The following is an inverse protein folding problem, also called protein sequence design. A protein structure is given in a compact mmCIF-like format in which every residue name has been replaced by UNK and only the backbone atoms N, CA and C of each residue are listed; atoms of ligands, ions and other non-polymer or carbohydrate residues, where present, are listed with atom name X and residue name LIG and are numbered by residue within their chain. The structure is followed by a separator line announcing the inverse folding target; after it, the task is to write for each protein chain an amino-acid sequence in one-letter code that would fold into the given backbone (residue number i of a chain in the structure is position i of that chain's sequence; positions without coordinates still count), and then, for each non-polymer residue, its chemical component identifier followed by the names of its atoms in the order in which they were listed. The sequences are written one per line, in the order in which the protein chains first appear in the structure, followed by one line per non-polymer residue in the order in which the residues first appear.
data_IF_216293938767
#
_entry.id   IF_216293938767
#
_cell.length_a   1.000
_cell.length_b   1.000
_cell.length_c   1.000
_cell.angle_alpha   90.00
_cell.angle_beta   90.00
_cell.angle_gamma   90.00
#
_symmetry.space_group_name_H-M   'P 1'
#
loop_
_entity.id
_entity.type
_entity.pdbx_description
1 polymer ?
#
# COMPACT_ATOMS: atom_id res chain seq x y z
N UNK A 1 -48.91 11.83 -19.92
CA UNK A 1 -48.63 11.44 -18.58
C UNK A 1 -47.01 10.45 -19.57
N UNK A 2 -47.61 9.87 -20.13
CA UNK A 2 -46.26 8.97 -21.00
C UNK A 2 -45.03 10.44 -21.53
N UNK A 3 -45.08 11.07 -21.56
CA UNK A 3 -43.80 11.71 -21.38
C UNK A 3 -43.18 12.38 -20.13
N UNK A 4 -43.58 12.29 -18.98
CA UNK A 4 -43.48 12.59 -17.38
C UNK A 4 -42.68 11.38 -17.66
N UNK A 5 -43.19 10.21 -17.69
CA UNK A 5 -42.50 8.81 -16.97
C UNK A 5 -41.12 8.57 -18.27
N UNK A 6 -41.34 9.30 -19.55
CA UNK A 6 -40.24 9.07 -20.03
C UNK A 6 -39.03 9.82 -20.15
N UNK A 7 -39.52 11.25 -19.50
CA UNK A 7 -38.22 11.89 -18.56
C UNK A 7 -37.69 11.62 -17.20
N UNK A 8 -38.44 11.08 -16.87
CA UNK A 8 -38.04 10.69 -15.26
C UNK A 8 -37.16 9.66 -15.84
N UNK A 9 -37.38 8.42 -16.88
CA UNK A 9 -36.94 7.55 -16.74
C UNK A 9 -35.09 7.77 -17.67
N UNK A 10 -35.64 8.89 -18.74
CA UNK A 10 -34.13 9.90 -19.12
C UNK A 10 -33.30 10.00 -18.20
N UNK A 11 -33.52 11.29 -17.38
CA UNK A 11 -32.85 11.62 -16.67
C UNK A 11 -32.43 10.82 -14.99
N UNK A 12 -33.43 9.60 -14.95
CA UNK A 12 -32.78 7.89 -13.97
C UNK A 12 -31.64 7.61 -14.80
N UNK A 13 -31.26 7.06 -16.19
CA UNK A 13 -30.67 6.61 -16.75
C UNK A 13 -29.19 8.20 -17.01
N UNK A 14 -29.51 8.82 -17.07
CA UNK A 14 -28.59 9.91 -17.52
C UNK A 14 -27.68 10.22 -15.87
N UNK A 15 -28.18 10.20 -14.78
CA UNK A 15 -27.62 10.32 -13.45
C UNK A 15 -27.25 9.11 -12.47
N UNK A 16 -27.02 7.66 -13.27
CA UNK A 16 -26.23 7.21 -12.72
C UNK A 16 -24.73 7.32 -12.14
N UNK A 17 -24.27 8.44 -11.80
CA UNK A 17 -23.12 8.80 -11.57
C UNK A 17 -22.90 7.48 -9.78
N UNK A 18 -21.95 6.90 -10.62
CA UNK A 18 -21.01 5.85 -10.06
C UNK A 18 -19.96 6.45 -9.65
N UNK A 19 -19.61 6.95 -8.26
CA UNK A 19 -18.50 7.19 -7.69
C UNK A 19 -17.36 6.54 -8.29
N UNK A 20 -16.59 7.00 -9.40
CA UNK A 20 -14.92 5.88 -9.85
C UNK A 20 -14.08 6.55 -8.85
N UNK A 21 -13.12 5.85 -8.01
CA UNK A 21 -11.77 6.11 -7.36
C UNK A 21 -11.04 5.84 -8.39
N UNK A 22 -9.73 6.32 -8.20
CA UNK A 22 -9.27 6.01 -8.97
C UNK A 22 -7.70 6.23 -8.17
N UNK A 23 -6.61 4.84 -7.86
CA UNK A 23 -5.63 4.69 -7.12
C UNK A 23 -4.13 4.77 -7.82
N UNK A 24 -3.36 5.79 -7.55
CA UNK A 24 -1.94 5.72 -7.74
C UNK A 24 -0.89 5.32 -7.06
N UNK A 25 -0.31 3.87 -7.35
CA UNK A 25 1.05 3.26 -6.14
C UNK A 25 2.26 4.00 -7.01
N UNK A 26 2.89 4.79 -5.67
CA UNK A 26 4.21 5.70 -6.23
C UNK A 26 5.44 5.07 -5.48
N UNK A 27 6.22 3.70 -6.53
CA UNK A 27 7.28 3.15 -5.81
C UNK A 27 8.47 3.66 -4.82
N UNK A 28 8.94 2.88 -3.76
CA UNK A 28 10.07 4.22 -3.48
C UNK A 28 11.36 2.48 -3.01
N UNK A 29 12.15 2.82 -3.51
CA UNK A 29 13.43 1.68 -3.68
C UNK A 29 14.18 2.23 -2.66
N UNK A 30 15.22 2.01 -1.55
CA UNK A 30 15.94 2.34 -0.95
C UNK A 30 17.24 1.82 -1.45
N UNK A 31 18.35 3.02 -1.81
CA UNK A 31 19.47 2.91 -2.17
C UNK A 31 20.25 1.60 -1.26
N UNK A 32 20.54 0.99 -2.35
CA UNK A 32 20.75 -0.11 -1.80
C UNK A 32 20.13 -1.60 -2.21
N UNK A 33 19.36 -1.42 -2.77
CA UNK A 33 18.08 -2.27 -3.76
C UNK A 33 18.71 -2.23 -5.10
N UNK A 34 18.81 -1.47 -5.63
CA UNK A 34 19.21 -1.26 -7.16
C UNK A 34 20.32 -2.31 -8.20
N UNK A 35 20.93 -3.00 -7.01
CA UNK A 35 21.41 -4.59 -6.89
C UNK A 35 20.47 -5.86 -6.42
N UNK A 36 19.33 -5.60 -5.78
CA UNK A 36 18.16 -6.38 -5.55
C UNK A 36 17.72 -6.37 -6.49
N UNK A 37 16.81 -6.29 -7.97
CA UNK A 37 15.98 -5.94 -8.88
C UNK A 37 16.92 -6.87 -9.85
N UNK A 38 18.71 -6.24 -9.86
CA UNK A 38 19.25 -7.25 -10.59
C UNK A 38 19.63 -8.63 -10.48
N UNK A 39 19.61 -8.58 -9.22
CA UNK A 39 19.89 -9.73 -8.29
C UNK A 39 18.82 -10.76 -8.48
N UNK A 40 17.38 -9.91 -8.39
CA UNK A 40 16.23 -11.14 -8.78
C UNK A 40 15.90 -11.72 -10.22
N UNK A 41 16.59 -10.65 -10.99
CA UNK A 41 16.50 -11.46 -12.47
C UNK A 41 17.70 -12.21 -12.79
N UNK A 42 19.30 -11.88 -12.10
CA UNK A 42 19.92 -12.85 -11.98
C UNK A 42 19.60 -14.46 -11.15
N UNK A 43 19.02 -14.18 -10.13
CA UNK A 43 18.58 -15.08 -8.59
C UNK A 43 17.73 -16.06 -8.91
N UNK A 44 16.40 -15.61 -10.11
CA UNK A 44 15.67 -16.74 -10.32
C UNK A 44 16.69 -17.77 -11.07
N UNK A 45 17.52 -17.58 -12.01
CA UNK A 45 18.37 -18.52 -12.31
C UNK A 45 18.87 -19.35 -11.53
N UNK A 46 19.35 -18.67 -10.83
CA UNK A 46 20.60 -19.33 -9.75
C UNK A 46 20.06 -19.74 -8.51
N UNK A 47 18.62 -19.77 -8.50
CA UNK A 47 17.64 -20.20 -7.10
C UNK A 47 17.45 -21.74 -7.63
N UNK A 48 17.47 -22.54 -8.92
CA UNK A 48 17.57 -23.65 -9.44
C UNK A 48 18.30 -24.04 -8.97
N UNK A 49 19.77 -23.57 -8.67
CA UNK A 49 20.50 -24.24 -8.73
C UNK A 49 22.11 -24.36 -7.41
N UNK A 50 21.23 -23.52 -6.25
CA UNK A 50 22.16 -23.28 -5.18
C UNK A 50 21.21 -23.25 -4.11
N UNK A 51 21.13 -24.61 -3.35
CA UNK A 51 20.34 -24.53 -1.71
C UNK A 51 20.97 -23.68 -0.82
N UNK A 52 20.05 -22.75 0.21
CA UNK A 52 20.33 -22.30 0.97
C UNK A 52 20.82 -20.83 0.68
N UNK A 53 20.51 -19.83 1.30
CA UNK A 53 20.62 -18.37 1.87
C UNK A 53 19.95 -17.96 3.11
N UNK A 54 20.74 -17.80 3.86
CA UNK A 54 20.54 -17.55 5.22
C UNK A 54 20.12 -16.10 5.11
N UNK A 55 18.80 -15.61 5.90
CA UNK A 55 18.24 -14.37 6.24
C UNK A 55 19.17 -13.54 6.40
N UNK A 56 19.98 -12.75 5.98
CA UNK A 56 20.33 -11.31 6.61
C UNK A 56 19.72 -10.55 7.37
N UNK A 57 18.83 -10.47 8.91
CA UNK A 57 18.54 -9.43 9.37
C UNK A 57 19.07 -7.66 9.30
N UNK A 58 18.32 -7.16 7.93
CA UNK A 58 18.90 -6.10 8.09
C UNK A 58 18.46 -5.09 8.85
N UNK A 59 19.29 -4.89 9.55
CA UNK A 59 18.98 -4.08 10.56
C UNK A 59 18.99 -2.53 10.15
N UNK A 60 17.91 -1.85 9.44
CA UNK A 60 17.60 -0.60 9.42
C UNK A 60 18.11 0.94 10.01
N UNK A 61 18.89 1.33 10.20
CA UNK A 61 19.64 2.44 10.64
C UNK A 61 18.55 3.30 10.65
N UNK A 62 18.15 4.04 11.65
CA UNK A 62 17.33 5.48 11.95
C UNK A 62 17.29 6.58 10.87
N UNK A 63 18.74 6.72 10.80
CA UNK A 63 19.21 7.90 9.67
C UNK A 63 18.47 7.23 8.66
N UNK A 64 18.90 6.15 7.65
CA UNK A 64 18.48 5.56 6.60
C UNK A 64 16.73 5.71 6.07
N UNK A 65 16.00 5.21 7.58
CA UNK A 65 14.46 5.16 7.65
C UNK A 65 14.18 6.70 7.46
N UNK A 66 14.45 7.60 8.33
CA UNK A 66 14.32 8.85 7.94
C UNK A 66 14.41 9.69 6.74
N UNK A 67 15.78 9.35 6.06
CA UNK A 67 16.29 9.70 4.78
C UNK A 67 14.71 8.97 3.88
N UNK A 68 14.83 7.27 4.18
CA UNK A 68 13.70 7.06 3.27
C UNK A 68 12.02 7.36 2.90
N UNK A 69 11.83 7.78 4.62
CA UNK A 69 10.59 8.68 4.47
C UNK A 69 10.76 9.93 4.20
N UNK A 70 11.23 10.83 4.26
CA UNK A 70 11.61 11.87 3.30
C UNK A 70 11.10 11.69 1.56
N UNK A 71 12.23 10.81 1.33
CA UNK A 71 12.59 11.05 -0.17
C UNK A 71 10.94 10.05 -0.75
N UNK A 72 10.40 9.40 -0.06
CA UNK A 72 9.03 8.94 -0.88
C UNK A 72 7.99 10.13 -0.35
N UNK A 73 7.98 10.73 0.34
CA UNK A 73 7.30 12.00 0.64
C UNK A 73 6.84 12.69 -0.63
N UNK A 74 8.66 13.10 -0.64
CA UNK A 74 8.76 14.05 -2.06
C UNK A 74 8.50 14.04 -2.97
N UNK A 75 8.33 12.24 -3.30
CA UNK A 75 7.51 11.45 -4.58
C UNK A 75 6.73 11.37 -4.60
N UNK A 76 5.54 11.65 -3.61
CA UNK A 76 3.91 11.83 -3.05
C UNK A 76 3.88 13.19 -3.99
N UNK A 77 4.61 14.12 -3.13
CA UNK A 77 4.43 15.51 -3.28
C UNK A 77 4.40 15.74 -4.92
N UNK A 78 5.67 15.44 -5.50
CA UNK A 78 5.93 15.72 -7.26
C UNK A 78 4.31 15.28 -7.60
N UNK A 79 3.85 13.97 -7.27
CA UNK A 79 3.01 13.47 -7.90
C UNK A 79 1.84 14.17 -8.01
N UNK A 80 1.23 14.37 -6.43
CA UNK A 80 0.11 15.44 -5.91
C UNK A 80 -0.04 16.61 -6.85
N UNK A 81 1.08 17.35 -6.86
CA UNK A 81 1.33 18.90 -7.50
C UNK A 81 0.64 18.77 -9.14
N UNK A 82 1.18 17.49 -9.72
CA UNK A 82 1.64 17.11 -11.15
C UNK A 82 -0.05 16.85 -11.42
N UNK A 83 -1.04 16.02 -10.62
CA UNK A 83 -2.17 16.21 -10.62
C UNK A 83 -3.14 17.24 -10.47
N UNK A 84 -2.79 17.88 -9.68
CA UNK A 84 -3.74 19.45 -9.32
C UNK A 84 -3.13 20.41 -10.18
N UNK A 85 -2.13 20.20 -10.79
CA UNK A 85 -1.79 20.81 -12.20
C UNK A 85 -2.77 20.59 -13.56
N UNK A 86 -3.07 19.99 -13.63
CA UNK A 86 -4.54 18.73 -14.58
C UNK A 86 -5.97 19.18 -14.22
N UNK A 87 -6.26 19.84 -12.98
CA UNK A 87 -7.47 19.51 -12.04
C UNK A 87 -7.59 18.67 -11.22
N UNK A 88 -7.06 17.83 -11.12
CA UNK A 88 -7.08 16.65 -10.50
C UNK A 88 -7.07 16.54 -8.92
N UNK A 89 -8.00 16.13 -8.41
CA UNK A 89 -7.68 16.96 -6.59
C UNK A 89 -7.66 14.76 -5.94
N UNK A 90 -6.80 15.30 -5.68
CA UNK A 90 -5.34 13.69 -5.30
C UNK A 90 -5.17 14.18 -3.12
N UNK A 91 -5.12 13.06 -2.83
CA UNK A 91 -4.82 12.91 -1.08
C UNK A 91 -4.25 11.74 -1.15
N UNK A 92 -3.49 11.64 0.06
CA UNK A 92 -2.40 10.37 0.06
C UNK A 92 -3.53 9.40 1.20
N UNK A 93 -3.73 8.06 1.10
CA UNK A 93 -4.62 7.17 1.94
C UNK A 93 -3.38 6.79 3.42
N UNK A 94 -4.62 6.81 4.43
CA UNK A 94 -3.98 6.92 6.00
C UNK A 94 -4.16 5.14 5.80
N UNK A 95 -3.97 4.42 6.72
CA UNK A 95 -3.71 3.05 6.90
C UNK A 95 -5.01 2.33 6.77
N UNK A 96 -5.98 2.87 7.37
CA UNK A 96 -7.58 2.22 7.16
C UNK A 96 -7.84 2.17 5.76
N UNK A 97 -7.96 3.38 5.09
CA UNK A 97 -8.05 3.26 3.56
C UNK A 97 -6.97 2.62 2.86
N UNK A 98 -6.04 2.27 2.99
CA UNK A 98 -5.59 1.16 2.70
C UNK A 98 -5.86 0.01 2.64
N UNK A 99 -6.17 -0.37 3.91
CA UNK A 99 -6.46 -1.43 4.25
C UNK A 99 -7.97 -1.78 4.09
N UNK A 100 -8.78 -1.02 3.46
CA UNK A 100 -10.20 -0.97 2.96
C UNK A 100 -10.05 -1.35 1.31
N UNK A 101 -8.56 -0.63 0.90
CA UNK A 101 -8.71 -1.02 -0.71
C UNK A 101 -8.03 -2.04 -0.84
N UNK A 102 -7.18 -2.61 -0.09
CA UNK A 102 -6.64 -4.14 -0.03
C UNK A 102 -8.26 -5.00 0.00
N UNK A 103 -8.77 -4.94 0.66
CA UNK A 103 -10.29 -5.52 0.89
C UNK A 103 -11.11 -5.50 -0.09
N UNK A 104 -10.84 -4.56 -0.63
CA UNK A 104 -12.26 -4.17 -1.89
C UNK A 104 -11.29 -4.58 -2.95
N UNK A 105 -10.37 -4.37 -3.15
CA UNK A 105 -9.77 -4.80 -4.09
C UNK A 105 -9.35 -6.74 -4.83
N UNK A 106 -9.25 -7.12 -3.72
CA UNK A 106 -9.24 -8.80 -3.34
C UNK A 106 -10.41 -9.46 -3.05
N UNK A 107 -11.84 -8.86 -2.45
CA UNK A 107 -12.58 -9.41 -2.28
C UNK A 107 -14.10 -8.58 -3.13
N UNK A 108 -14.21 -8.58 -4.52
CA UNK A 108 -15.05 -7.45 -5.23
C UNK A 108 -15.89 -8.27 -5.05
N UNK A 109 -16.47 -9.33 -4.61
CA UNK A 109 -18.00 -9.96 -4.53
C UNK A 109 -18.69 -9.44 -3.23
N UNK A 110 -17.78 -9.17 -2.13
CA UNK A 110 -18.25 -9.67 -1.14
C UNK A 110 -17.78 -8.22 -0.09
N UNK A 111 -17.04 -7.41 -0.83
CA UNK A 111 -16.75 -6.09 0.04
C UNK A 111 -17.84 -5.08 0.13
N UNK A 112 -19.15 -5.03 -0.79
CA UNK A 112 -20.12 -4.78 -1.47
C UNK A 112 -21.38 -4.86 0.03
N UNK A 113 -21.15 -6.06 0.55
CA UNK A 113 -21.87 -6.19 1.81
C UNK A 113 -21.71 -6.11 2.80
N UNK A 114 -20.26 -6.51 3.14
CA UNK A 114 -19.65 -6.29 4.27
C UNK A 114 -18.33 -5.52 4.27
N UNK A 115 -18.82 -4.20 5.22
CA UNK A 115 -18.03 -3.21 4.96
C UNK A 115 -17.13 -3.08 6.21
N UNK A 116 -15.81 -2.74 6.01
CA UNK A 116 -14.93 -2.60 7.43
C UNK A 116 -15.22 -1.06 8.34
N UNK A 117 -16.44 -0.17 8.10
CA UNK A 117 -16.89 0.58 8.74
C UNK A 117 -16.39 0.48 10.09
N UNK A 118 -17.06 -0.38 10.72
CA UNK A 118 -17.05 -1.34 11.87
C UNK A 118 -15.80 -1.99 12.55
N UNK A 119 -14.80 -1.63 12.13
CA UNK A 119 -13.69 -2.43 12.40
C UNK A 119 -12.23 -1.35 12.56
N UNK A 120 -11.97 -1.55 13.69
CA UNK A 120 -10.88 -0.77 14.18
C UNK A 120 -9.21 -1.35 13.43
N UNK A 121 -9.11 -0.48 12.44
CA UNK A 121 -7.65 -0.69 11.45
C UNK A 121 -6.38 -1.53 12.41
N UNK A 122 -6.50 -1.41 13.64
CA UNK A 122 -5.47 -1.75 14.86
C UNK A 122 -6.08 -2.78 14.38
N UNK A 123 -7.18 -3.82 15.02
CA UNK A 123 -7.13 -5.27 14.58
C UNK A 123 -6.73 -5.92 13.76
N UNK A 124 -6.71 -4.92 12.22
CA UNK A 124 -6.39 -5.68 10.89
C UNK A 124 -4.94 -5.35 10.36
N UNK A 125 -4.40 -4.76 11.64
CA UNK A 125 -2.84 -4.84 11.19
C UNK A 125 -1.48 -5.46 12.23
N UNK A 126 -1.72 -6.36 12.11
CA UNK A 126 -0.77 -7.43 13.08
C UNK A 126 0.20 -7.22 13.14
N UNK A 127 1.69 -6.50 14.15
CA UNK A 127 2.62 -5.92 13.43
C UNK A 127 3.64 -6.68 14.19
N UNK A 128 4.06 -7.72 12.94
CA UNK A 128 5.17 -8.70 13.44
C UNK A 128 5.91 -8.37 13.81
N UNK A 129 6.52 -7.59 14.63
CA UNK A 129 7.64 -7.11 14.77
C UNK A 129 7.12 -6.37 17.15
N UNK A 130 7.27 -7.11 17.48
CA UNK A 130 7.41 -7.33 19.04
C UNK A 130 8.93 -6.40 19.48
N UNK A 131 9.33 -6.14 19.83
CA UNK A 131 10.67 -5.48 20.77
C UNK A 131 10.62 -6.46 21.57
N UNK A 132 10.99 -7.57 22.33
CA UNK A 132 11.09 -8.00 23.15
C UNK A 132 11.28 -7.40 24.40
N UNK A 133 10.25 -7.37 25.54
CA UNK A 133 10.45 -6.85 26.67
C UNK A 133 11.29 -7.81 27.46
N UNK A 134 12.50 -7.77 27.14
CA UNK A 134 13.80 -8.54 28.42
C UNK A 134 15.11 -8.07 28.33
N UNK A 135 15.50 -8.33 29.61
CA UNK A 135 16.85 -7.58 29.35
C UNK A 135 18.01 -8.79 28.43
N UNK A 136 18.82 -8.49 27.70
CA UNK A 136 19.43 -9.15 26.56
C UNK A 136 20.21 -10.24 27.39
N UNK A 137 19.96 -11.17 27.00
CA UNK A 137 20.63 -12.66 27.84
C UNK A 137 22.43 -12.39 27.22
N UNK A 138 22.89 -12.01 28.91
CA UNK A 138 24.08 -11.59 29.32
C UNK A 138 24.69 -13.27 28.67
N UNK A 139 25.65 -13.75 28.26
CA UNK A 139 26.66 -14.69 27.31
C UNK A 139 27.37 -14.73 28.81
N UNK A 140 27.16 -16.20 29.61
CA UNK A 140 27.93 -16.90 30.44
C UNK A 140 29.33 -17.20 29.79
N UNK A 141 30.65 -16.90 30.02
CA UNK A 141 31.73 -17.37 29.59
C UNK A 141 31.84 -18.20 30.79
N UNK A 142 31.69 -19.77 30.20
CA UNK A 142 32.58 -20.74 30.87
C UNK A 142 33.64 -21.35 30.23
#
# INVERSE_FOLDING_TARGET
MDDYMDFIDILAQEANIMDKSFYVVVPYYPAGEENAFKQQTKGLFNSFFSGKKEATVTKIDQVTYTKAKDEIKNRIDSVMNGLFQMGVKSWQLNTRQLGELFYTSYNPDTSSRESLEDIDPSELTTTYVTKGTGPSPRGGRS
#
